data_IF_812581177607
#
_entry.id   IF_812581177607
#
_cell.length_a   1.000
_cell.length_b   1.000
_cell.length_c   1.000
_cell.angle_alpha   90.00
_cell.angle_beta   90.00
_cell.angle_gamma   90.00
#
_symmetry.space_group_name_H-M   'P 1'
#
loop_
_entity.id
_entity.type
_entity.pdbx_description
1 polymer ?
#
# COMPACT_ATOMS: atom_id res chain seq x y z
N UNK A 1 5.13 -2.80 33.03
CA UNK A 1 6.60 -2.68 31.80
C UNK A 1 5.87 -3.05 30.69
N UNK A 2 4.80 -2.59 30.25
CA UNK A 2 4.01 -3.17 29.13
C UNK A 2 3.13 -2.00 28.33
N UNK A 3 3.36 -0.38 28.10
CA UNK A 3 2.88 0.48 28.09
C UNK A 3 3.94 1.30 26.86
N UNK A 4 4.74 0.59 26.97
CA UNK A 4 5.86 1.57 25.61
C UNK A 4 5.90 0.50 24.48
N UNK A 5 5.41 -0.43 24.30
CA UNK A 5 4.80 -1.19 23.04
C UNK A 5 4.00 -0.78 22.47
N UNK A 6 2.91 0.21 22.61
CA UNK A 6 1.90 0.61 22.27
C UNK A 6 1.65 1.76 21.41
N UNK A 7 3.06 2.46 20.99
CA UNK A 7 2.96 3.41 20.52
C UNK A 7 4.01 3.96 19.44
N UNK A 8 2.97 4.18 18.33
CA UNK A 8 3.48 3.65 16.75
C UNK A 8 4.96 4.81 16.40
N UNK A 9 6.06 4.47 16.69
CA UNK A 9 7.03 5.24 16.41
C UNK A 9 7.20 5.16 14.75
N UNK A 10 8.41 6.32 14.19
CA UNK A 10 8.39 6.75 13.14
C UNK A 10 9.25 5.33 12.45
N UNK A 11 9.93 4.54 13.27
CA UNK A 11 10.30 3.29 12.97
C UNK A 11 9.13 2.30 12.46
N UNK A 12 8.65 2.05 13.42
CA UNK A 12 7.23 1.71 13.26
C UNK A 12 6.16 1.65 12.28
N UNK A 13 6.08 2.63 11.73
CA UNK A 13 5.00 3.36 10.61
C UNK A 13 5.93 2.48 9.36
N UNK A 14 7.31 2.49 9.48
CA UNK A 14 7.94 2.06 8.26
C UNK A 14 8.25 0.77 8.00
N UNK A 15 8.12 0.07 9.04
CA UNK A 15 8.23 -1.57 9.39
C UNK A 15 7.26 -1.84 8.65
N UNK A 16 5.72 -1.57 8.80
CA UNK A 16 5.19 -2.10 8.52
C UNK A 16 4.31 -1.42 7.25
N UNK A 17 4.94 -0.60 6.76
CA UNK A 17 4.79 0.28 5.62
C UNK A 17 5.31 -0.73 4.25
N UNK A 18 6.93 -1.12 4.40
CA UNK A 18 7.68 -1.94 4.19
C UNK A 18 7.17 -3.17 3.95
N UNK A 19 6.31 -3.94 5.02
CA UNK A 19 5.87 -5.05 5.16
C UNK A 19 4.79 -4.91 3.63
N UNK A 20 4.04 -4.20 3.99
CA UNK A 20 3.17 -4.41 2.36
C UNK A 20 3.73 -4.16 1.27
N UNK A 21 4.97 -3.34 1.33
CA UNK A 21 5.33 -3.94 -0.06
C UNK A 21 5.78 -4.86 -0.29
N UNK A 22 6.89 -5.16 0.46
CA UNK A 22 7.61 -6.78 0.82
C UNK A 22 6.44 -7.71 0.56
N UNK A 23 5.15 -7.99 0.83
CA UNK A 23 4.14 -8.73 0.80
C UNK A 23 3.74 -8.76 -0.87
N UNK A 24 3.65 -7.87 -1.37
CA UNK A 24 3.42 -7.88 -3.23
C UNK A 24 4.54 -7.75 -4.22
N UNK A 25 5.91 -7.57 -3.47
CA UNK A 25 6.76 -8.08 -4.39
C UNK A 25 7.14 -9.19 -4.27
N UNK A 26 7.25 -10.07 -2.82
CA UNK A 26 6.99 -11.28 -2.97
C UNK A 26 6.16 -12.04 -3.51
N UNK A 27 4.72 -11.75 -3.54
CA UNK A 27 3.71 -12.40 -4.42
C UNK A 27 3.90 -12.43 -6.12
N UNK A 28 4.53 -11.07 -5.95
CA UNK A 28 4.96 -10.72 -7.99
C UNK A 28 5.82 -11.79 -8.42
N UNK A 29 7.36 -11.98 -7.55
CA UNK A 29 7.97 -13.23 -7.55
C UNK A 29 7.19 -14.63 -8.05
N UNK A 30 6.46 -14.38 -6.81
CA UNK A 30 5.31 -16.13 -6.24
C UNK A 30 4.79 -15.96 -7.59
N UNK A 31 4.28 -15.28 -8.05
CA UNK A 31 3.04 -15.56 -9.27
C UNK A 31 3.88 -16.01 -10.61
N UNK A 32 5.20 -14.90 -11.04
CA UNK A 32 5.99 -14.78 -12.27
C UNK A 32 6.39 -16.23 -12.29
N UNK A 33 6.93 -16.62 -11.08
CA UNK A 33 7.80 -18.12 -11.09
C UNK A 33 6.51 -19.02 -11.20
N UNK A 34 5.34 -19.33 -10.84
CA UNK A 34 4.44 -20.17 -10.87
C UNK A 34 3.73 -20.44 -12.45
N UNK A 35 3.51 -18.65 -13.41
CA UNK A 35 3.17 -18.79 -14.48
C UNK A 35 3.28 -19.59 -15.53
N UNK A 36 5.19 -19.23 -14.66
CA UNK A 36 6.35 -19.57 -15.77
C UNK A 36 6.36 -20.96 -15.69
N UNK A 37 6.69 -21.78 -14.65
CA UNK A 37 6.37 -23.43 -14.43
C UNK A 37 5.63 -24.16 -15.16
N UNK A 38 4.13 -23.62 -14.49
CA UNK A 38 2.93 -24.69 -15.01
C UNK A 38 2.07 -23.71 -15.66
N UNK A 39 2.30 -22.64 -16.71
CA UNK A 39 1.11 -21.56 -16.92
C UNK A 39 0.56 -20.94 -16.34
N UNK A 40 -0.38 -20.59 -17.16
CA UNK A 40 -2.05 -19.94 -16.36
C UNK A 40 -2.79 -20.91 -15.67
N UNK A 41 -2.83 -20.58 -14.49
CA UNK A 41 -4.12 -21.49 -13.39
C UNK A 41 -5.80 -21.81 -13.77
N UNK A 42 -5.76 -21.06 -15.06
CA UNK A 42 -7.45 -20.50 -14.97
C UNK A 42 -7.40 -20.97 -16.63
N UNK A 43 -8.53 -21.89 -16.94
CA UNK A 43 -9.13 -21.73 -18.25
C UNK A 43 -10.27 -21.10 -18.72
N UNK A 44 -10.38 -20.13 -18.77
CA UNK A 44 -11.49 -18.99 -19.18
C UNK A 44 -11.86 -18.95 -21.10
N UNK A 45 -13.13 -19.00 -21.12
CA UNK A 45 -13.25 -18.61 -22.71
C UNK A 45 -13.18 -16.89 -22.13
N UNK A 46 -13.62 -16.60 -23.55
CA UNK A 46 -13.45 -14.91 -24.32
C UNK A 46 -14.21 -14.34 -23.34
N UNK A 47 -14.96 -14.32 -22.82
CA UNK A 47 -16.10 -13.50 -22.50
C UNK A 47 -15.70 -13.50 -20.89
N UNK A 48 -15.20 -14.21 -20.22
CA UNK A 48 -14.67 -14.67 -19.09
C UNK A 48 -13.74 -13.88 -19.15
N UNK A 49 -12.80 -13.86 -19.82
CA UNK A 49 -11.44 -12.89 -19.65
C UNK A 49 -11.85 -11.01 -19.96
N UNK A 50 -12.92 -11.09 -21.02
CA UNK A 50 -12.46 -9.64 -21.08
C UNK A 50 -13.42 -9.20 -19.84
N UNK A 51 -14.56 -9.68 -19.49
CA UNK A 51 -15.07 -9.55 -17.99
C UNK A 51 -13.74 -9.27 -16.97
N UNK A 52 -13.07 -10.03 -16.59
CA UNK A 52 -12.04 -10.51 -15.65
C UNK A 52 -11.08 -9.15 -15.84
N UNK A 53 -10.69 -9.13 -16.65
CA UNK A 53 -9.90 -8.02 -17.46
C UNK A 53 -10.66 -6.23 -17.15
N UNK A 54 -11.97 -6.05 -17.41
CA UNK A 54 -12.25 -4.92 -17.17
C UNK A 54 -12.75 -4.63 -15.76
N UNK A 55 -13.13 -6.26 -14.55
CA UNK A 55 -12.95 -5.66 -13.34
C UNK A 55 -11.85 -5.42 -12.63
N UNK A 56 -10.58 -6.14 -13.51
CA UNK A 56 -9.41 -5.78 -12.91
C UNK A 56 -8.78 -3.82 -12.98
N UNK A 57 -9.53 -3.56 -13.74
CA UNK A 57 -9.12 -2.34 -13.98
C UNK A 57 -9.72 -1.37 -14.07
N UNK A 58 -10.74 -1.79 -13.60
CA UNK A 58 -11.98 -0.78 -12.62
C UNK A 58 -11.68 -1.09 -11.18
N UNK A 59 -11.36 -1.75 -10.57
CA UNK A 59 -10.89 -1.65 -9.32
C UNK A 59 -9.68 -0.69 -8.50
N UNK A 60 -8.68 -0.43 -9.06
CA UNK A 60 -8.04 0.25 -8.94
C UNK A 60 -8.79 1.78 -8.98
N UNK A 61 -9.45 1.86 -10.29
CA UNK A 61 -9.75 3.51 -10.71
C UNK A 61 -10.89 3.98 -9.40
N UNK A 62 -11.55 2.97 -8.85
CA UNK A 62 -12.20 3.38 -7.85
C UNK A 62 -11.63 3.33 -6.68
N UNK A 63 -10.82 1.87 -5.89
CA UNK A 63 -10.44 1.76 -4.51
C UNK A 63 -9.23 2.65 -4.26
N UNK A 64 -8.27 3.30 -5.43
CA UNK A 64 -6.73 3.90 -4.77
C UNK A 64 -7.43 5.29 -4.51
N UNK A 65 -8.08 6.11 -5.40
CA UNK A 65 -8.67 7.71 -5.42
C UNK A 65 -9.60 8.06 -3.68
N UNK A 66 -10.48 6.35 -3.57
CA UNK A 66 -11.57 6.56 -2.65
C UNK A 66 -9.81 6.39 -1.18
N UNK A 67 -9.03 5.26 -1.21
CA UNK A 67 -8.12 5.33 -0.27
C UNK A 67 -7.30 6.71 -0.19
N UNK A 68 -6.49 7.39 -1.57
CA UNK A 68 -6.32 8.52 -1.00
C UNK A 68 -7.26 9.71 -0.67
N UNK A 69 -8.19 9.66 -0.86
CA UNK A 69 -9.30 10.70 -0.20
C UNK A 69 -9.39 10.52 1.59
N UNK A 70 -9.77 9.23 1.29
CA UNK A 70 -10.13 8.69 3.25
C UNK A 70 -8.66 9.26 3.94
N UNK A 71 -7.73 8.31 3.58
CA UNK A 71 -6.50 9.36 3.71
C UNK A 71 -6.13 10.57 4.59
N UNK A 72 -5.93 10.95 3.07
CA UNK A 72 -6.20 13.08 3.21
C UNK A 72 -6.86 13.49 4.66
N UNK A 73 -8.62 12.82 4.39
CA UNK A 73 -9.15 13.64 5.44
C UNK A 73 -9.02 13.10 6.85
N UNK A 74 -8.35 12.13 6.98
CA UNK A 74 -7.75 11.63 8.97
C UNK A 74 -6.34 12.39 8.91
N UNK A 75 -5.95 12.69 7.71
CA UNK A 75 -4.53 13.81 7.90
C UNK A 75 -5.29 14.78 8.52
N UNK A 76 -6.09 15.61 7.55
CA UNK A 76 -6.41 17.10 8.02
C UNK A 76 -7.53 17.18 9.30
N UNK A 77 -7.94 16.07 9.95
CA UNK A 77 -8.21 15.92 10.71
C UNK A 77 -7.74 15.89 12.35
N UNK A 78 -6.36 15.95 12.08
CA UNK A 78 -5.30 15.52 13.36
C UNK A 78 -5.49 16.95 14.28
N UNK A 79 -6.11 17.42 15.08
CA UNK A 79 -5.36 18.35 16.00
C UNK A 79 -4.77 17.81 17.28
N UNK A 80 -4.37 17.01 17.80
CA UNK A 80 -3.99 16.68 18.47
C UNK A 80 -2.30 16.96 18.89
N UNK A 81 -2.38 17.88 20.13
CA UNK A 81 -1.24 18.17 20.88
C UNK A 81 -0.04 17.36 20.96
N UNK A 82 -0.93 16.05 21.40
CA UNK A 82 0.37 14.84 21.66
C UNK A 82 0.77 14.63 20.65
N UNK A 83 2.46 14.51 20.23
CA UNK A 83 2.90 14.13 19.16
C UNK A 83 2.65 12.16 19.10
N UNK A 84 2.76 11.36 20.12
CA UNK A 84 2.33 10.53 19.66
C UNK A 84 0.68 10.04 19.27
N UNK A 85 -0.13 10.50 19.61
CA UNK A 85 -1.38 10.43 19.19
C UNK A 85 -1.09 10.57 17.28
N UNK A 86 -0.51 12.37 17.11
CA UNK A 86 -0.57 12.35 15.78
C UNK A 86 -0.06 11.53 15.07
N UNK A 87 1.27 10.92 15.40
CA UNK A 87 1.88 9.82 15.00
C UNK A 87 0.97 8.61 14.74
N UNK A 88 -0.14 8.46 16.20
CA UNK A 88 -1.41 6.78 15.44
C UNK A 88 -1.71 7.29 14.58
N UNK A 89 -2.36 8.46 14.54
CA UNK A 89 -3.27 9.07 13.48
C UNK A 89 -2.82 9.03 12.10
N UNK A 90 -1.70 9.53 12.28
CA UNK A 90 -0.64 9.20 10.79
C UNK A 90 -0.40 7.93 10.03
N UNK A 91 -0.24 7.19 10.97
CA UNK A 91 -0.14 5.82 10.82
C UNK A 91 -1.22 5.22 9.97
N UNK A 92 -2.38 5.22 10.82
CA UNK A 92 -3.56 4.47 10.09
C UNK A 92 -3.93 5.18 8.90
N UNK A 93 -3.85 6.32 8.68
CA UNK A 93 -3.90 6.79 7.35
C UNK A 93 -3.15 6.47 6.11
N UNK A 94 -1.95 6.48 6.73
CA UNK A 94 -0.91 5.40 5.57
C UNK A 94 -0.99 4.49 5.24
N UNK A 95 -1.79 3.42 6.47
CA UNK A 95 -2.13 1.94 6.19
C UNK A 95 -3.41 2.05 5.28
N UNK A 96 -4.12 3.00 5.41
CA UNK A 96 -5.19 2.71 4.46
C UNK A 96 -4.96 2.98 3.39
N UNK A 97 -3.89 4.16 3.53
CA UNK A 97 -3.98 4.41 1.54
C UNK A 97 -2.93 3.53 1.09
N UNK A 98 -1.76 2.77 1.70
CA UNK A 98 -1.33 1.33 0.97
C UNK A 98 -2.23 0.23 0.87
N UNK A 99 -3.01 0.12 2.11
CA UNK A 99 -3.71 -1.24 1.27
C UNK A 99 -4.58 -1.02 0.46
N UNK A 100 -4.85 -0.05 -0.52
CA UNK A 100 -6.18 -0.25 -1.02
C UNK A 100 -5.10 0.14 -2.48
N UNK A 101 -4.07 0.40 -2.53
CA UNK A 101 -3.13 0.48 -3.49
C UNK A 101 -2.56 -1.61 -3.72
N UNK A 102 -2.03 -1.64 -2.57
CA UNK A 102 -2.04 -3.19 -2.19
C UNK A 102 -2.84 -4.24 -2.87
N UNK A 103 -4.31 -3.78 -2.36
CA UNK A 103 -4.91 -4.21 -2.79
C UNK A 103 -5.31 -5.11 -3.96
N UNK A 104 -4.94 -3.68 -4.74
CA UNK A 104 -5.26 -3.50 -6.59
C UNK A 104 -3.98 -4.51 -7.01
N UNK A 105 -3.36 -4.09 -6.35
CA UNK A 105 -1.57 -4.98 -6.69
C UNK A 105 -1.61 -6.53 -7.10
N UNK A 106 -2.83 -6.91 -5.48
CA UNK A 106 -2.86 -8.13 -5.60
C UNK A 106 -3.52 -8.69 -6.80
N UNK A 107 -4.79 -8.05 -6.68
CA UNK A 107 -5.88 -8.06 -7.61
C UNK A 107 -4.93 -8.75 -9.21
N UNK A 108 -4.50 -7.61 -9.41
CA UNK A 108 -3.33 -7.61 -10.83
C UNK A 108 -2.84 -9.01 -10.71
N UNK A 109 -2.02 -9.17 -9.82
CA UNK A 109 -1.04 -10.24 -9.69
C UNK A 109 -2.06 -12.32 -9.28
N UNK A 110 -3.21 -11.58 -9.16
CA UNK A 110 -3.99 -13.11 -8.82
C UNK A 110 -4.40 -13.05 -10.00
N UNK A 111 -4.93 -12.14 -11.20
CA UNK A 111 -5.62 -12.04 -12.39
C UNK A 111 -3.86 -12.44 -13.49
N UNK A 112 -2.83 -12.12 -13.34
CA UNK A 112 -2.01 -12.58 -13.99
C UNK A 112 -2.02 -14.19 -14.19
N UNK A 113 -1.75 -14.58 -12.62
CA UNK A 113 -1.55 -15.77 -12.03
C UNK A 113 -2.70 -17.31 -12.84
N UNK A 114 -3.83 -16.12 -12.68
CA UNK A 114 -5.35 -16.95 -14.09
C UNK A 114 -4.64 -16.59 -15.36
N UNK A 115 -4.27 -15.86 -16.05
CA UNK A 115 -4.68 -15.68 -17.24
C UNK A 115 -3.42 -16.02 -18.42
N UNK A 116 -2.12 -15.23 -17.36
CA UNK A 116 -0.86 -15.41 -18.17
C UNK A 116 -0.33 -14.33 -18.52
N UNK A 117 -1.91 -13.20 -18.46
CA UNK A 117 -1.37 -11.94 -19.35
C UNK A 117 -0.27 -10.77 -18.63
N UNK A 118 0.87 -10.53 -19.24
CA UNK A 118 1.94 -10.45 -18.89
C UNK A 118 1.31 -8.48 -18.39
N UNK A 119 0.60 -8.18 -19.03
CA UNK A 119 0.14 -6.98 -19.00
C UNK A 119 -0.24 -6.73 -17.61
N UNK A 120 -1.37 -7.67 -16.45
CA UNK A 120 -1.26 -7.01 -15.49
C UNK A 120 -0.03 -7.61 -14.46
N UNK A 121 0.84 -8.06 -14.53
CA UNK A 121 2.20 -7.93 -14.16
C UNK A 121 2.66 -6.44 -13.92
N UNK A 122 2.46 -5.49 -15.22
CA UNK A 122 3.55 -4.52 -15.26
C UNK A 122 2.64 -3.65 -14.66
N UNK A 123 1.35 -3.98 -14.80
CA UNK A 123 0.06 -3.09 -13.67
C UNK A 123 0.74 -3.43 -11.74
N UNK A 124 0.65 -4.45 -11.48
CA UNK A 124 1.13 -5.03 -10.08
C UNK A 124 2.67 -4.20 -9.70
N UNK A 125 3.46 -4.06 -10.91
CA UNK A 125 4.65 -3.21 -10.65
C UNK A 125 4.16 -1.73 -10.59
N UNK A 126 3.53 -1.37 -11.50
CA UNK A 126 3.22 0.09 -10.86
C UNK A 126 2.50 0.63 -9.55
N UNK A 127 1.68 -0.90 -9.30
CA UNK A 127 1.39 -0.42 -8.11
C UNK A 127 2.31 -0.56 -6.43
N UNK A 128 3.45 -1.08 -6.74
CA UNK A 128 4.77 -1.47 -6.40
C UNK A 128 4.97 0.09 -6.24
N UNK A 129 5.51 0.39 -7.41
CA UNK A 129 6.09 1.95 -7.52
C UNK A 129 5.47 3.04 -7.17
N UNK A 130 4.19 2.92 -7.16
CA UNK A 130 2.91 3.62 -6.41
C UNK A 130 3.32 3.95 -4.69
N UNK A 131 3.35 2.42 -4.57
CA UNK A 131 3.59 2.11 -2.94
C UNK A 131 4.88 2.89 -2.38
N UNK A 132 5.97 2.63 -3.34
CA UNK A 132 7.03 3.52 -3.08
C UNK A 132 7.59 4.84 -2.90
N UNK A 133 6.30 5.82 -4.14
CA UNK A 133 6.32 6.89 -4.29
C UNK A 133 5.74 7.51 -2.88
N UNK A 134 4.43 6.92 -2.16
CA UNK A 134 3.83 7.34 -0.93
C UNK A 134 4.82 6.86 0.44
N UNK A 135 5.72 6.28 -0.01
CA UNK A 135 6.62 5.33 1.28
C UNK A 135 6.95 6.85 2.18
N UNK A 136 6.28 6.32 3.74
CA UNK A 136 6.63 7.80 4.84
C UNK A 136 8.27 8.00 5.30
N UNK A 137 8.41 8.68 4.69
CA UNK A 137 9.86 9.12 4.79
C UNK A 137 9.55 10.22 5.92
N UNK A 138 11.19 11.04 6.44
CA UNK A 138 10.85 12.11 7.39
C UNK A 138 10.14 13.51 6.19
N UNK A 139 10.53 13.25 5.38
CA UNK A 139 9.77 15.05 4.83
C UNK A 139 8.63 15.24 4.22
N UNK A 140 7.85 13.67 4.27
CA UNK A 140 6.56 13.62 3.97
C UNK A 140 5.71 13.82 5.30
N UNK A 141 6.60 12.85 6.53
CA UNK A 141 5.84 13.01 7.69
C UNK A 141 5.92 14.72 8.03
N UNK A 142 7.11 15.45 7.96
CA UNK A 142 6.57 16.53 8.38
C UNK A 142 6.12 17.65 7.82
N UNK A 143 5.81 17.53 6.61
CA UNK A 143 4.73 17.86 5.38
C UNK A 143 3.60 17.78 6.02
N UNK A 144 3.26 16.72 6.02
CA UNK A 144 1.62 16.35 6.28
C UNK A 144 1.28 16.29 7.80
N UNK A 145 2.11 16.30 8.60
CA UNK A 145 1.81 16.54 9.73
C UNK A 145 2.32 18.07 10.05
N UNK A 146 2.74 19.03 9.52
CA UNK A 146 3.32 20.33 10.04
C UNK A 146 3.96 20.55 10.98
N UNK A 147 4.50 19.38 10.75
CA UNK A 147 6.09 19.39 12.14
C UNK A 147 7.13 19.84 11.94
N UNK A 148 7.55 20.89 12.81
CA UNK A 148 9.07 21.07 12.17
C UNK A 148 10.01 20.09 12.43
N UNK A 149 10.64 19.92 11.59
CA UNK A 149 11.62 18.63 11.89
C UNK A 149 12.00 18.31 12.66
N UNK A 150 12.85 19.28 13.61
CA UNK A 150 13.27 19.52 14.62
C UNK A 150 12.60 19.05 16.02
N UNK A 151 11.57 18.92 15.53
CA UNK A 151 10.81 18.09 17.09
C UNK A 151 10.55 16.88 17.02
N UNK A 152 11.26 16.52 15.31
CA UNK A 152 10.91 14.97 14.68
C UNK A 152 12.20 14.66 15.32
N UNK A 153 13.29 15.15 15.61
CA UNK A 153 14.85 14.60 15.92
C UNK A 153 14.92 14.57 17.24
N UNK A 154 14.47 15.63 18.34
CA UNK A 154 14.62 15.51 20.04
C UNK A 154 13.98 14.35 20.58
N UNK A 155 13.28 13.19 19.98
CA UNK A 155 12.66 12.89 21.08
C UNK A 155 12.69 10.86 20.37
N UNK A 156 14.40 11.10 20.13
CA UNK A 156 15.05 9.78 19.32
C UNK A 156 15.75 8.90 20.91
N UNK A 157 15.39 9.24 22.09
CA UNK A 157 16.25 8.96 23.33
C UNK A 157 14.80 8.59 23.86
#
# INVERSE_FOLDING_TARGET
MTTLLNRPTKKSIRIVYSALIMGLVFFSCMSFYLVHTTGPLGDFDEEAMEYLLLVANMLPLIAIPTGIFIARKRLSEIESTATAERLTQFQSAMIIRAATIEASGYFFLVCFALTGIHLLLVEALVMITLQVYFFPNNMRLSRELKLDLRELEKKQD
#
